data_IF_585044137397
#
_entry.id   IF_585044137397
#
_cell.length_a   1.000
_cell.length_b   1.000
_cell.length_c   1.000
_cell.angle_alpha   90.00
_cell.angle_beta   90.00
_cell.angle_gamma   90.00
#
_symmetry.space_group_name_H-M   'P 1'
#
loop_
_entity.id
_entity.type
_entity.pdbx_description
1 polymer ?
#
# COMPACT_ATOMS: atom_id res chain seq x y z
N UNK A 1 0.36 13.83 -40.14
CA UNK A 1 0.83 13.65 -38.95
C UNK A 1 -0.29 13.30 -37.44
N UNK A 2 -0.41 12.20 -37.43
CA UNK A 2 -1.47 11.68 -36.71
C UNK A 2 -0.91 11.51 -34.94
N UNK A 3 -1.41 12.70 -34.18
CA UNK A 3 -0.80 12.65 -32.31
C UNK A 3 -1.93 11.26 -32.06
N UNK A 4 -0.53 9.98 -31.66
CA UNK A 4 -1.65 9.10 -30.63
C UNK A 4 -1.80 9.47 -29.17
N UNK A 5 -3.03 10.02 -28.88
CA UNK A 5 -3.41 9.95 -27.87
C UNK A 5 -3.40 9.01 -27.07
N UNK A 6 -2.79 8.68 -25.49
CA UNK A 6 -2.41 7.87 -24.72
C UNK A 6 -4.00 7.39 -24.20
N UNK A 7 -4.02 6.25 -24.35
CA UNK A 7 -4.80 5.16 -24.29
C UNK A 7 -4.90 5.43 -22.24
N UNK A 8 -6.35 5.51 -21.97
CA UNK A 8 -6.07 5.20 -20.50
C UNK A 8 -6.90 4.09 -20.69
N UNK A 9 -5.80 2.93 -20.34
CA UNK A 9 -6.26 1.90 -20.28
C UNK A 9 -7.04 1.84 -18.91
N UNK A 10 -8.15 1.19 -18.32
CA UNK A 10 -8.91 0.83 -17.54
C UNK A 10 -8.34 0.34 -16.39
N UNK A 11 -8.09 0.90 -15.24
CA UNK A 11 -6.92 0.15 -13.90
C UNK A 11 -7.94 -0.57 -13.27
N UNK A 12 -7.28 -2.05 -13.58
CA UNK A 12 -8.18 -3.09 -12.85
C UNK A 12 -7.89 -2.48 -11.45
N UNK A 13 -9.57 -2.66 -11.12
CA UNK A 13 -9.95 -2.31 -10.07
C UNK A 13 -8.77 -3.42 -8.95
N UNK A 14 -8.56 -2.73 -7.93
CA UNK A 14 -7.70 -3.35 -6.41
C UNK A 14 -8.50 -4.61 -6.25
N UNK A 15 -7.53 -5.50 -5.77
CA UNK A 15 -8.19 -6.42 -5.17
C UNK A 15 -8.72 -6.37 -4.17
N UNK A 16 -9.16 -5.54 -3.63
CA UNK A 16 -9.42 -4.37 -2.36
C UNK A 16 -10.73 -3.93 -2.23
N UNK A 17 -10.82 -3.38 -3.93
CA UNK A 17 -11.96 -2.39 -4.09
C UNK A 17 -13.33 -2.95 -3.44
N UNK A 18 -13.36 -4.21 -3.40
CA UNK A 18 -14.92 -4.80 -2.75
C UNK A 18 -14.91 -5.02 -1.30
N UNK A 19 -13.57 -5.09 -1.37
CA UNK A 19 -14.00 -5.90 0.10
C UNK A 19 -13.87 -4.29 1.58
N UNK A 20 -14.47 -5.05 2.59
CA UNK A 20 -14.85 -4.07 3.67
C UNK A 20 -13.50 -3.42 4.45
N UNK A 21 -13.50 -2.34 5.52
CA UNK A 21 -12.43 -1.72 5.16
C UNK A 21 -11.61 -2.93 6.55
N UNK A 22 -12.45 -3.13 7.13
CA UNK A 22 -11.27 -4.20 8.69
C UNK A 22 -11.45 -5.64 7.72
N UNK A 23 -11.84 -5.89 7.10
CA UNK A 23 -11.04 -6.84 6.37
C UNK A 23 -9.97 -6.65 5.22
N UNK A 24 -9.66 -5.38 5.10
CA UNK A 24 -8.74 -4.96 4.45
C UNK A 24 -7.31 -4.08 5.23
N UNK A 25 -8.11 -3.90 6.59
CA UNK A 25 -7.22 -3.91 8.10
C UNK A 25 -6.37 -5.37 7.83
N UNK A 26 -7.22 -6.19 8.26
CA UNK A 26 -6.82 -7.66 8.95
C UNK A 26 -5.64 -8.08 7.70
N UNK A 27 -5.63 -7.46 6.41
CA UNK A 27 -5.01 -8.42 5.31
C UNK A 27 -3.38 -8.01 5.28
N UNK A 28 -3.81 -6.39 5.29
CA UNK A 28 -2.34 -5.78 6.02
C UNK A 28 -1.46 -5.71 6.71
N UNK A 29 -2.43 -5.77 7.94
CA UNK A 29 -1.74 -5.75 9.29
C UNK A 29 -0.92 -7.37 9.53
N UNK A 30 -1.69 -8.55 8.36
CA UNK A 30 -1.01 -9.80 8.10
C UNK A 30 0.12 -9.58 7.19
N UNK A 31 -0.52 -8.67 6.17
CA UNK A 31 1.24 -8.63 4.92
C UNK A 31 2.10 -7.71 5.50
N UNK A 32 2.14 -7.17 6.45
CA UNK A 32 2.93 -6.59 7.22
C UNK A 32 3.90 -6.83 7.89
N UNK A 33 3.13 -7.94 8.62
CA UNK A 33 4.06 -8.99 9.41
C UNK A 33 5.15 -9.57 8.91
N UNK A 34 4.97 -10.29 7.84
CA UNK A 34 6.69 -10.50 7.26
C UNK A 34 7.42 -9.82 6.68
N UNK A 35 7.38 -8.89 6.47
CA UNK A 35 8.72 -8.02 5.86
C UNK A 35 9.59 -7.23 7.38
N UNK A 36 8.65 -7.17 8.18
CA UNK A 36 8.96 -6.50 9.13
C UNK A 36 9.27 -7.31 10.14
N UNK A 37 9.42 -8.79 10.00
CA UNK A 37 9.86 -9.70 11.04
C UNK A 37 11.30 -10.18 10.11
N UNK A 38 10.93 -10.49 8.59
CA UNK A 38 12.41 -10.23 8.10
C UNK A 38 13.43 -9.85 8.45
N UNK A 39 13.18 -7.82 8.63
CA UNK A 39 13.74 -6.92 8.97
C UNK A 39 14.30 -7.24 10.26
N UNK A 40 13.36 -7.33 11.41
CA UNK A 40 13.82 -7.51 12.59
C UNK A 40 14.77 -9.08 12.43
N UNK A 41 14.65 -9.74 12.19
CA UNK A 41 15.87 -11.01 11.87
C UNK A 41 17.26 -10.59 11.00
N UNK A 42 17.33 -10.31 9.82
CA UNK A 42 18.33 -9.62 9.59
C UNK A 42 18.89 -8.50 10.42
N UNK A 43 18.33 -7.26 10.84
CA UNK A 43 19.06 -6.34 11.51
C UNK A 43 19.52 -7.06 13.10
N UNK A 44 18.87 -8.32 13.76
CA UNK A 44 19.52 -9.07 14.68
C UNK A 44 21.01 -9.64 14.58
N UNK A 45 20.42 -10.67 13.13
CA UNK A 45 22.35 -11.07 12.55
C UNK A 45 23.35 -9.81 12.47
N UNK A 46 22.81 -8.74 11.61
CA UNK A 46 23.85 -7.89 11.69
C UNK A 46 24.54 -6.83 13.14
N UNK A 47 23.58 -7.35 13.87
CA UNK A 47 24.42 -6.15 15.44
C UNK A 47 24.62 -7.21 16.10
N UNK A 48 24.50 -8.66 16.22
CA UNK A 48 25.24 -9.77 16.65
C UNK A 48 26.52 -10.35 15.91
N UNK A 49 26.64 -10.08 14.93
CA UNK A 49 27.68 -10.11 14.21
C UNK A 49 27.35 -11.74 14.23
N UNK A 50 26.20 -12.22 13.80
CA UNK A 50 25.66 -13.50 13.39
C UNK A 50 25.30 -14.08 12.00
N UNK A 51 26.60 -13.83 11.35
CA UNK A 51 26.62 -14.18 10.03
C UNK A 51 28.09 -14.13 9.58
N UNK A 52 28.42 -14.55 8.16
CA UNK A 52 29.82 -14.88 7.39
C UNK A 52 29.92 -14.25 6.65
N UNK A 53 31.35 -13.33 6.49
CA UNK A 53 31.31 -12.22 5.15
C UNK A 53 31.09 -12.57 3.88
N UNK A 54 30.73 -13.22 3.66
CA UNK A 54 29.93 -14.15 1.92
C UNK A 54 28.72 -14.06 2.63
N UNK A 55 27.90 -14.04 3.38
CA UNK A 55 26.42 -13.64 3.71
C UNK A 55 26.05 -12.28 3.52
N UNK A 56 26.89 -11.48 3.77
CA UNK A 56 26.84 -9.89 3.93
C UNK A 56 26.15 -9.56 2.83
N UNK A 57 26.44 -9.33 1.98
CA UNK A 57 25.78 -8.45 0.15
C UNK A 57 24.25 -9.91 0.71
N UNK A 58 24.18 -10.68 0.76
CA UNK A 58 22.98 -11.56 0.71
C UNK A 58 21.78 -11.02 1.91
N UNK A 59 22.44 -10.47 3.13
CA UNK A 59 21.91 -9.71 4.25
C UNK A 59 21.25 -8.39 3.72
N UNK A 60 22.49 -7.82 2.97
CA UNK A 60 21.79 -6.36 2.54
C UNK A 60 20.83 -6.36 1.65
N UNK A 61 20.42 -7.25 0.75
CA UNK A 61 19.72 -7.55 -0.58
C UNK A 61 18.52 -7.79 -0.03
N UNK A 62 18.26 -9.00 0.89
CA UNK A 62 17.33 -9.26 1.58
C UNK A 62 16.43 -8.28 2.60
N UNK A 63 17.27 -7.05 3.43
CA UNK A 63 16.81 -6.01 3.95
C UNK A 63 16.27 -5.39 3.26
N UNK A 64 16.65 -4.23 1.99
CA UNK A 64 16.26 -3.78 0.90
C UNK A 64 15.32 -4.40 -0.12
N UNK A 65 14.96 -5.81 -0.24
CA UNK A 65 13.50 -6.41 -0.84
C UNK A 65 12.68 -5.84 0.30
N UNK A 66 12.80 -5.76 1.89
CA UNK A 66 11.80 -6.20 2.77
C UNK A 66 11.49 -4.72 2.99
N UNK A 67 11.88 -3.68 2.85
CA UNK A 67 11.89 -2.42 3.04
C UNK A 67 10.97 -1.80 1.94
N UNK A 68 11.54 -2.42 0.36
CA UNK A 68 10.64 -2.43 -0.60
C UNK A 68 9.13 -2.88 -0.44
N UNK A 69 9.31 -3.77 -0.23
CA UNK A 69 7.44 -4.31 0.56
C UNK A 69 6.61 -3.60 1.38
N UNK A 70 7.86 -3.13 2.39
CA UNK A 70 7.11 -2.73 3.42
C UNK A 70 6.84 -1.57 2.99
N UNK A 71 7.50 -0.67 1.75
CA UNK A 71 6.99 0.63 1.05
C UNK A 71 5.67 0.43 0.14
N UNK A 72 5.92 -0.41 -1.04
CA UNK A 72 4.88 -0.86 -1.65
C UNK A 72 3.13 -0.91 -0.62
N UNK A 73 3.27 -1.44 0.10
CA UNK A 73 2.17 -1.93 1.68
C UNK A 73 2.05 -0.60 2.15
N UNK A 74 2.95 0.14 2.74
CA UNK A 74 2.34 1.65 2.27
C UNK A 74 1.71 2.46 2.32
N UNK A 75 2.48 2.33 0.34
CA UNK A 75 1.75 3.25 -0.40
C UNK A 75 0.25 2.47 -0.84
N UNK A 76 0.21 1.52 -0.92
CA UNK A 76 -1.08 0.56 -0.92
C UNK A 76 -2.61 1.57 -0.25
N UNK A 77 -2.19 1.55 1.54
CA UNK A 77 -2.61 1.73 2.92
C UNK A 77 -2.80 3.59 2.51
N UNK A 78 -1.94 3.90 2.44
CA UNK A 78 -2.31 5.65 2.02
C UNK A 78 -2.75 6.08 0.37
N UNK A 79 -3.14 4.76 -0.35
CA UNK A 79 -4.39 4.69 -1.62
C UNK A 79 -5.63 4.68 -0.91
N UNK A 80 -5.73 3.51 -0.29
CA UNK A 80 -7.03 3.10 0.27
C UNK A 80 -7.68 3.85 1.02
N UNK A 81 -6.83 4.66 2.42
CA UNK A 81 -7.03 5.96 2.95
C UNK A 81 -7.38 7.55 2.17
N UNK A 82 -6.80 7.61 1.16
CA UNK A 82 -7.07 8.98 0.21
C UNK A 82 -8.16 8.51 -0.48
N UNK A 83 -8.61 7.14 -0.68
CA UNK A 83 -9.79 7.20 -1.58
C UNK A 83 -11.04 7.08 -0.84
N UNK A 84 -11.13 7.53 -0.05
CA UNK A 84 -12.67 7.46 0.83
C UNK A 84 -12.84 9.38 0.27
N UNK A 85 -14.20 9.20 -0.32
CA UNK A 85 -14.75 10.82 -1.27
C UNK A 85 -15.59 10.82 -0.06
N UNK A 86 -16.06 10.03 1.06
CA UNK A 86 -17.33 10.46 1.55
C UNK A 86 -17.59 11.35 2.80
N UNK A 87 -16.41 12.35 2.78
CA UNK A 87 -16.17 13.36 3.45
C UNK A 87 -16.84 14.01 2.53
N UNK A 88 -16.53 13.94 1.39
CA UNK A 88 -17.70 15.37 0.55
C UNK A 88 -19.36 15.48 0.76
N UNK A 89 -19.67 13.78 1.40
CA UNK A 89 -21.19 14.30 2.17
C UNK A 89 -21.80 15.89 3.10
N UNK A 90 -20.84 16.71 2.69
CA UNK A 90 -21.05 18.35 2.75
C UNK A 90 -21.66 19.37 2.00
N UNK A 91 -21.67 18.99 0.63
CA UNK A 91 -22.52 20.37 -0.13
C UNK A 91 -23.13 19.74 -1.04
N UNK A 92 -24.59 19.26 -0.36
CA UNK A 92 -25.89 19.52 -0.96
C UNK A 92 -26.70 20.52 0.43
N UNK A 93 -26.87 22.02 0.54
CA UNK A 93 -28.50 22.51 0.61
C UNK A 93 -29.66 21.94 -0.10
N UNK A 94 -30.09 21.83 0.86
CA UNK A 94 -31.15 20.63 0.38
C UNK A 94 -32.25 21.42 -0.78
N UNK A 95 -32.17 20.50 -1.74
CA UNK A 95 -33.19 21.15 -3.23
C UNK A 95 -34.79 21.17 -2.74
N UNK A 96 -35.23 21.83 -2.37
CA UNK A 96 -36.81 22.19 -3.17
C UNK A 96 -37.14 23.04 -2.16
N UNK A 97 -38.62 23.64 -2.99
CA UNK A 97 -39.16 23.36 -4.19
C UNK A 97 -39.41 24.94 -4.89
N UNK A 98 -40.02 24.21 -6.26
CA UNK A 98 -40.36 25.48 -7.42
C UNK A 98 -41.87 25.15 -6.92
N UNK A 99 -42.65 26.44 -7.03
CA UNK A 99 -44.18 26.73 -6.90
C UNK A 99 -44.93 27.67 -6.17
N UNK A 100 -44.59 28.58 -7.26
CA UNK A 100 -46.41 29.53 -7.31
C UNK A 100 -45.60 30.86 -7.82
#
# INVERSE_FOLDING_TARGET
MAESQPQHTPKEPHPWADLPSDKVLDILAYELYGPISVIGNEVDRLSNGTFEDEELPELIEQLQESINQLSKIVVTLKRYTKADPDLTTNIIPPATPKDT
#
